data_IF_579496539682
#
_entry.id   IF_579496539682
#
_cell.length_a   1.000
_cell.length_b   1.000
_cell.length_c   1.000
_cell.angle_alpha   90.00
_cell.angle_beta   90.00
_cell.angle_gamma   90.00
#
_symmetry.space_group_name_H-M   'P 1'
#
loop_
_entity.id
_entity.type
_entity.pdbx_description
1 polymer ?
#
# COMPACT_ATOMS: atom_id res chain seq x y z
N UNK A 1 6.63 -11.42 -6.36
CA UNK A 1 5.44 -10.88 -5.30
C UNK A 1 5.86 -9.52 -4.86
N UNK A 2 6.52 -9.41 -3.39
CA UNK A 2 6.98 -8.03 -3.25
C UNK A 2 8.03 -7.30 -4.52
N UNK A 3 8.30 -7.67 -5.39
CA UNK A 3 9.18 -6.77 -6.24
C UNK A 3 8.54 -6.14 -6.72
N UNK A 4 6.95 -6.96 -7.56
CA UNK A 4 6.12 -6.32 -8.13
C UNK A 4 5.46 -5.49 -7.55
N UNK A 5 4.72 -5.82 -6.29
CA UNK A 5 4.05 -4.37 -5.35
C UNK A 5 5.06 -3.40 -4.91
N UNK A 6 6.16 -3.50 -4.99
CA UNK A 6 7.07 -2.52 -4.89
C UNK A 6 7.03 -1.39 -6.29
N UNK A 7 7.40 -2.14 -7.02
CA UNK A 7 7.11 -1.15 -8.65
C UNK A 7 6.11 -0.88 -9.04
N UNK A 8 4.93 -1.29 -8.57
CA UNK A 8 3.49 -0.50 -8.75
C UNK A 8 3.50 -0.01 -7.35
N UNK A 9 3.72 0.46 -7.00
CA UNK A 9 4.12 1.41 -5.64
C UNK A 9 4.91 2.64 -6.27
N UNK A 10 5.39 2.64 -7.05
CA UNK A 10 6.38 3.29 -7.82
C UNK A 10 7.78 3.68 -6.53
N UNK A 11 8.04 2.19 -5.86
CA UNK A 11 8.93 2.19 -4.84
C UNK A 11 8.53 3.33 -3.58
N UNK A 12 7.39 4.06 -3.64
CA UNK A 12 7.26 4.73 -2.36
C UNK A 12 6.38 4.38 -1.46
N UNK A 13 5.49 4.65 -0.54
CA UNK A 13 4.47 4.55 0.65
C UNK A 13 3.29 4.68 -0.34
N UNK A 14 2.23 4.20 -0.23
CA UNK A 14 1.11 4.20 -1.09
C UNK A 14 0.14 5.69 -0.06
N UNK A 15 0.33 5.47 1.05
CA UNK A 15 -0.40 6.92 1.48
C UNK A 15 0.31 8.05 1.75
N UNK A 16 1.19 8.23 2.21
CA UNK A 16 2.14 9.21 2.05
C UNK A 16 3.45 9.62 1.18
N UNK A 17 4.36 9.09 0.59
CA UNK A 17 4.91 9.33 -0.84
C UNK A 17 6.38 9.26 -0.34
N UNK A 18 6.42 8.54 0.99
CA UNK A 18 7.90 8.30 1.31
C UNK A 18 8.13 7.18 0.75
N UNK A 19 9.87 6.90 0.41
CA UNK A 19 10.61 6.40 0.23
C UNK A 19 11.33 5.64 1.44
N UNK A 20 11.22 6.31 2.59
CA UNK A 20 12.16 5.41 3.74
C UNK A 20 11.21 4.32 4.26
N UNK A 21 12.58 3.33 4.52
CA UNK A 21 11.89 1.95 5.04
C UNK A 21 10.64 1.61 5.02
N UNK A 22 10.32 1.00 3.56
CA UNK A 22 8.98 0.98 2.97
C UNK A 22 9.21 -1.15 2.71
N UNK A 23 7.76 -1.45 3.62
CA UNK A 23 7.31 -2.44 3.84
C UNK A 23 6.32 -2.92 3.27
N UNK A 24 6.31 -4.25 2.71
CA UNK A 24 4.73 -4.82 2.35
C UNK A 24 3.94 -5.21 2.98
N UNK A 25 3.16 -4.74 3.15
CA UNK A 25 1.42 -4.81 4.32
C UNK A 25 0.25 -5.95 3.25
N UNK A 26 -0.58 -6.11 4.40
CA UNK A 26 -1.75 -6.42 3.79
C UNK A 26 -2.60 -5.18 3.71
N UNK A 27 -3.41 -4.86 2.51
CA UNK A 27 -4.27 -3.96 2.75
C UNK A 27 -5.37 -4.59 3.14
N UNK A 28 -6.36 -5.91 3.27
CA UNK A 28 -6.92 -6.26 4.24
C UNK A 28 -6.04 -7.26 5.42
N UNK A 29 -5.70 -7.03 6.35
CA UNK A 29 -5.04 -7.75 7.37
C UNK A 29 -5.43 -9.60 7.13
N UNK A 30 -3.95 -10.09 7.16
CA UNK A 30 -4.29 -11.67 7.26
C UNK A 30 -5.21 -12.40 7.87
N UNK A 31 -5.38 -11.93 8.97
CA UNK A 31 -5.95 -12.73 10.11
C UNK A 31 -7.68 -12.16 9.77
N UNK A 32 -7.49 -11.48 9.00
CA UNK A 32 -9.53 -11.39 8.55
C UNK A 32 -9.81 -12.44 7.26
N UNK A 33 -8.91 -12.32 6.59
CA UNK A 33 -9.66 -13.02 4.97
C UNK A 33 -8.17 -13.92 4.39
N UNK A 34 -7.03 -14.38 5.67
CA UNK A 34 -6.01 -15.01 4.95
C UNK A 34 -5.51 -15.07 3.31
N UNK A 35 -6.04 -14.34 3.01
CA UNK A 35 -5.54 -13.83 1.27
C UNK A 35 -4.17 -13.55 1.68
N UNK A 36 -3.03 -13.92 0.91
CA UNK A 36 -1.78 -13.33 0.24
C UNK A 36 -1.28 -13.33 -1.29
N UNK A 37 -2.40 -12.44 -1.85
CA UNK A 37 -2.39 -12.36 -3.12
C UNK A 37 -2.47 -10.81 -3.67
N UNK A 38 -1.30 -10.50 -4.61
CA UNK A 38 -0.74 -9.32 -5.14
C UNK A 38 -1.51 -7.98 -5.00
N UNK A 39 -3.15 -8.23 -5.02
CA UNK A 39 -4.17 -7.17 -5.06
C UNK A 39 -4.21 -6.83 -3.81
N UNK A 40 -4.18 -7.76 -3.01
CA UNK A 40 -4.12 -7.68 -1.36
C UNK A 40 -3.04 -7.03 -0.64
N UNK A 41 -1.85 -6.65 -1.25
CA UNK A 41 -0.73 -6.09 -0.51
C UNK A 41 -0.12 -4.80 -0.99
N UNK A 42 0.25 -4.06 -0.04
CA UNK A 42 0.87 -3.01 -0.73
C UNK A 42 2.22 -2.14 -0.25
N UNK A 43 2.47 -1.19 -0.10
CA UNK A 43 3.76 -0.97 -0.11
C UNK A 43 3.59 0.51 0.94
N UNK A 44 3.87 0.57 2.68
CA UNK A 44 3.99 1.34 3.53
C UNK A 44 5.09 1.72 4.23
N UNK A 45 5.68 2.93 4.39
CA UNK A 45 7.04 3.20 4.94
C UNK A 45 6.45 2.96 6.89
N UNK A 46 7.39 2.60 6.75
CA UNK A 46 7.34 2.27 8.45
C UNK A 46 6.22 3.11 9.64
N UNK A 47 6.45 4.73 9.53
CA UNK A 47 5.05 5.30 10.49
C UNK A 47 3.88 4.96 9.82
N UNK A 48 3.62 4.80 8.39
CA UNK A 48 2.43 4.25 8.06
C UNK A 48 1.88 3.15 8.01
N UNK A 49 2.73 1.58 8.03
CA UNK A 49 2.76 0.53 8.21
C UNK A 49 2.39 0.27 9.83
N UNK A 50 2.85 1.03 10.68
CA UNK A 50 2.39 0.70 12.72
C UNK A 50 0.98 1.76 12.44
N UNK A 51 0.80 2.93 12.16
CA UNK A 51 -0.61 3.62 11.89
C UNK A 51 -1.46 2.81 11.48
N UNK A 52 -1.76 2.13 10.60
CA UNK A 52 -2.64 0.87 10.03
C UNK A 52 -2.91 0.04 10.83
N UNK A 53 -1.53 -0.85 11.17
CA UNK A 53 -1.58 -2.11 11.77
C UNK A 53 -2.66 -3.30 11.59
N UNK A 54 -3.70 -3.72 12.43
CA UNK A 54 -4.70 -4.78 12.06
C UNK A 54 -5.58 -3.94 11.71
N UNK A 55 -5.72 -2.80 10.84
CA UNK A 55 -6.90 -2.74 10.78
C UNK A 55 -7.50 -2.42 9.49
N UNK A 56 -8.41 -2.51 8.86
CA UNK A 56 -9.07 -2.28 7.22
C UNK A 56 -9.01 -1.07 7.23
N UNK A 57 -8.02 -0.01 6.71
CA UNK A 57 -8.35 1.26 5.96
C UNK A 57 -9.73 1.51 4.48
N UNK A 58 -10.75 2.08 4.85
CA UNK A 58 -11.70 2.46 4.72
C UNK A 58 -11.51 3.72 3.37
N UNK A 59 -10.62 4.36 4.00
CA UNK A 59 -9.76 5.27 3.32
C UNK A 59 -8.47 5.03 2.47
N UNK A 60 -8.16 4.10 1.07
CA UNK A 60 -7.44 4.23 0.43
C UNK A 60 -6.73 5.04 -0.46
N UNK A 61 -6.37 6.08 0.92
CA UNK A 61 -6.11 7.65 0.07
C UNK A 61 -4.33 7.57 -0.91
N UNK A 62 -5.00 7.46 -2.33
CA UNK A 62 -4.26 7.84 -3.23
C UNK A 62 -4.09 9.39 -3.34
N UNK A 63 -2.61 9.75 -3.43
CA UNK A 63 -2.21 10.89 -3.22
C UNK A 63 -1.40 11.27 -4.57
N UNK A 64 -1.01 12.44 -4.33
CA UNK A 64 -0.25 12.99 -5.91
C UNK A 64 0.87 12.18 -6.74
N UNK A 65 1.75 11.53 -6.09
CA UNK A 65 2.45 10.00 -6.79
C UNK A 65 1.74 9.68 -6.98
N UNK A 66 0.51 8.82 -6.82
CA UNK A 66 0.23 7.82 -7.00
C UNK A 66 -0.71 8.13 -8.32
N UNK A 67 -0.62 6.91 -9.83
CA UNK A 67 -1.04 7.32 -10.55
C UNK A 67 -2.70 7.81 -10.95
N UNK A 68 -3.53 7.34 -10.33
CA UNK A 68 -4.68 7.42 -10.07
C UNK A 68 -5.32 8.58 -9.73
N UNK A 69 -4.76 9.05 -8.87
CA UNK A 69 -4.63 10.33 -7.84
C UNK A 69 -5.27 11.28 -9.17
N UNK A 70 -4.68 11.71 -10.08
CA UNK A 70 -5.01 12.73 -11.29
C UNK A 70 -6.74 12.02 -12.40
N UNK A 71 -6.88 11.13 -11.63
CA UNK A 71 -7.94 10.30 -12.57
C UNK A 71 -7.06 8.90 -14.04
N UNK A 72 -5.41 9.35 -14.17
CA UNK A 72 -5.26 9.15 -15.08
C UNK A 72 -5.06 7.51 -14.93
N UNK A 73 -6.33 6.48 -15.12
CA UNK A 73 -6.76 5.31 -15.40
C UNK A 73 -7.73 5.34 -16.62
N UNK A 74 -7.13 4.78 -17.53
CA UNK A 74 -8.15 4.34 -18.48
C UNK A 74 -8.55 2.67 -18.78
#
# INVERSE_FOLDING_TARGET
MVKRVKARAGYVCQKCGSDDRCEVDHVVPWHIVKVHDEDNLMLLCLPCNRSKGGKVEADGRKTWFDADFFGATA
#
